data_IF_624886258324
#
_entry.id   IF_624886258324
#
_cell.length_a   1.000
_cell.length_b   1.000
_cell.length_c   1.000
_cell.angle_alpha   90.00
_cell.angle_beta   90.00
_cell.angle_gamma   90.00
#
_symmetry.space_group_name_H-M   'P 1'
#
loop_
_entity.id
_entity.type
_entity.pdbx_description
1 polymer ?
#
# COMPACT_ATOMS: atom_id res chain seq x y z
N UNK A 1 -45.80 -1.90 -14.18
CA UNK A 1 -45.61 -1.25 -12.96
C UNK A 1 -44.65 -2.26 -12.33
N UNK A 2 -44.43 -3.27 -11.87
CA UNK A 2 -43.96 -4.33 -10.91
C UNK A 2 -42.26 -4.88 -11.52
N UNK A 3 -42.36 -4.94 -12.93
CA UNK A 3 -41.34 -5.06 -13.57
C UNK A 3 -40.33 -4.04 -14.01
N UNK A 4 -41.04 -2.61 -14.06
CA UNK A 4 -40.19 -1.75 -14.17
C UNK A 4 -38.95 -1.48 -12.80
N UNK A 5 -40.45 -1.47 -11.79
CA UNK A 5 -39.59 -1.34 -10.57
C UNK A 5 -38.21 -2.68 -9.89
N UNK A 6 -38.42 -3.99 -10.51
CA UNK A 6 -37.60 -5.02 -10.39
C UNK A 6 -36.47 -4.76 -11.42
N UNK A 7 -36.53 -4.45 -12.38
CA UNK A 7 -35.14 -4.10 -13.21
C UNK A 7 -34.57 -2.67 -12.73
N UNK A 8 -35.30 -1.73 -12.05
CA UNK A 8 -34.91 -0.76 -11.62
C UNK A 8 -34.12 -0.69 -10.73
N UNK A 9 -34.63 -1.91 -9.12
CA UNK A 9 -33.46 -2.37 -8.08
C UNK A 9 -32.19 -3.21 -8.24
N UNK A 10 -32.70 -4.08 -9.79
CA UNK A 10 -31.41 -5.02 -10.61
C UNK A 10 -30.21 -3.77 -10.71
N UNK A 11 -30.75 -2.73 -11.25
CA UNK A 11 -29.50 -1.58 -11.94
C UNK A 11 -29.29 -1.41 -11.04
N UNK A 12 -29.79 -0.63 -9.88
CA UNK A 12 -28.95 -0.30 -8.51
C UNK A 12 -28.74 -1.13 -7.62
N UNK A 13 -28.67 -2.47 -7.64
CA UNK A 13 -27.91 -3.38 -7.48
C UNK A 13 -26.50 -3.42 -7.75
N UNK A 14 -26.59 -3.63 -8.88
CA UNK A 14 -25.22 -3.53 -9.88
C UNK A 14 -24.40 -2.79 -9.86
N UNK A 15 -24.82 -1.60 -9.43
CA UNK A 15 -24.23 0.28 -9.63
C UNK A 15 -23.50 -0.43 -7.89
N UNK A 16 -24.42 -0.75 -7.14
CA UNK A 16 -23.62 -1.06 -5.79
C UNK A 16 -22.33 -1.86 -5.80
N UNK A 17 -22.52 -3.25 -6.42
CA UNK A 17 -21.44 -4.21 -6.43
C UNK A 17 -20.42 -4.10 -7.58
N UNK A 18 -20.31 -3.09 -8.32
CA UNK A 18 -18.95 -2.63 -8.51
C UNK A 18 -18.05 -1.68 -8.05
N UNK A 19 -18.59 -1.38 -6.83
CA UNK A 19 -17.19 -0.10 -6.34
C UNK A 19 -16.33 -1.24 -5.37
N UNK A 20 -16.93 -2.84 -5.23
CA UNK A 20 -15.62 -3.42 -3.96
C UNK A 20 -14.72 -3.97 -5.13
N UNK A 21 -14.62 -4.28 -6.56
CA UNK A 21 -13.64 -4.60 -6.97
C UNK A 21 -12.54 -3.54 -7.24
N UNK A 22 -12.42 -2.51 -6.70
CA UNK A 22 -10.96 -2.19 -6.92
C UNK A 22 -10.34 -1.67 -6.01
N UNK A 23 -10.86 -1.87 -4.52
CA UNK A 23 -10.44 -1.84 -3.43
C UNK A 23 -10.24 -3.28 -3.21
N UNK A 24 -10.51 -4.38 -3.92
CA UNK A 24 -10.05 -5.68 -3.28
C UNK A 24 -8.86 -5.97 -4.31
N UNK A 25 -8.48 -5.17 -5.28
CA UNK A 25 -7.37 -5.54 -6.21
C UNK A 25 -5.99 -4.86 -5.69
N UNK A 26 -6.14 -3.66 -5.11
CA UNK A 26 -4.19 -2.79 -4.31
C UNK A 26 -4.29 -3.36 -3.40
N UNK A 27 -5.15 -4.11 -2.37
CA UNK A 27 -4.15 -4.50 -1.02
C UNK A 27 -3.71 -5.93 -2.02
N UNK A 28 -4.30 -6.58 -2.67
CA UNK A 28 -3.71 -7.96 -3.06
C UNK A 28 -2.38 -7.65 -3.61
N UNK A 29 -2.43 -6.54 -4.71
CA UNK A 29 -1.16 -6.07 -5.58
C UNK A 29 0.19 -6.14 -4.10
N UNK A 30 -0.40 -5.44 -3.24
CA UNK A 30 0.37 -4.88 -2.56
C UNK A 30 1.00 -5.77 -1.69
N UNK A 31 0.04 -6.86 -1.37
CA UNK A 31 0.71 -8.57 -0.70
C UNK A 31 1.63 -9.15 -1.38
N UNK A 32 0.91 -9.27 -2.81
CA UNK A 32 1.21 -9.88 -3.87
C UNK A 32 2.90 -9.38 -3.70
N UNK A 33 3.49 -8.26 -3.93
CA UNK A 33 4.55 -7.83 -3.91
C UNK A 33 5.00 -7.56 -5.60
N UNK A 34 3.98 -6.74 -6.01
CA UNK A 34 4.23 -5.92 -7.32
C UNK A 34 4.95 -4.61 -7.12
N UNK A 35 5.13 -4.27 -6.74
CA UNK A 35 5.65 -2.64 -5.88
C UNK A 35 7.17 -2.91 -5.64
N UNK A 36 7.97 -2.08 -6.09
CA UNK A 36 9.10 -1.39 -6.21
C UNK A 36 9.88 -2.02 -4.74
N UNK A 37 8.77 -1.31 -3.55
CA UNK A 37 9.10 -1.70 -2.05
C UNK A 37 7.82 -1.36 -1.07
N UNK A 38 7.62 -2.18 -0.14
CA UNK A 38 6.61 -1.67 1.03
C UNK A 38 7.46 -1.66 2.20
N UNK A 39 7.39 -0.78 3.02
CA UNK A 39 8.05 0.01 3.87
C UNK A 39 7.49 1.02 5.20
N UNK A 40 7.99 0.72 6.38
CA UNK A 40 7.55 1.58 7.92
C UNK A 40 8.66 2.76 7.81
N UNK A 41 8.53 3.64 7.13
CA UNK A 41 9.07 5.01 7.31
C UNK A 41 8.53 6.26 8.27
N UNK A 42 9.38 7.23 8.55
CA UNK A 42 8.88 8.22 9.23
C UNK A 42 9.15 9.36 8.61
N UNK A 43 8.42 10.31 8.63
CA UNK A 43 8.45 11.45 7.50
C UNK A 43 9.55 12.46 8.18
N UNK A 44 10.51 13.13 7.67
CA UNK A 44 11.31 13.74 8.59
C UNK A 44 10.87 15.39 7.87
N UNK A 45 10.85 15.68 7.07
CA UNK A 45 10.45 17.18 6.25
C UNK A 45 9.30 16.92 5.05
N UNK A 46 8.81 17.99 5.06
CA UNK A 46 7.70 17.94 4.11
C UNK A 46 8.02 19.34 3.59
N UNK A 47 8.10 19.69 2.16
CA UNK A 47 8.29 21.05 1.51
C UNK A 47 7.09 20.90 -0.37
N UNK A 48 7.12 21.71 -0.77
CA UNK A 48 5.86 21.70 -1.59
C UNK A 48 6.31 20.74 -3.61
N UNK A 49 7.33 20.50 -3.03
CA UNK A 49 8.17 19.51 -4.44
C UNK A 49 8.22 17.82 -3.66
N UNK A 50 8.69 17.65 -2.32
CA UNK A 50 8.68 16.27 -1.80
C UNK A 50 8.82 16.17 -0.41
N UNK A 51 7.87 14.77 -0.46
CA UNK A 51 8.64 14.58 1.48
C UNK A 51 9.47 14.04 1.47
N UNK A 52 10.54 14.26 2.68
CA UNK A 52 11.11 13.20 2.84
C UNK A 52 10.85 12.10 3.81
N UNK A 53 11.06 11.09 3.45
CA UNK A 53 11.10 9.59 4.17
C UNK A 53 12.45 8.80 4.51
N UNK A 54 12.75 9.19 5.80
CA UNK A 54 13.29 7.76 6.89
C UNK A 54 12.62 6.47 6.42
N UNK A 55 13.23 5.28 6.24
CA UNK A 55 13.52 4.04 6.35
C UNK A 55 13.65 3.58 7.61
N UNK A 56 12.18 2.72 8.33
CA UNK A 56 12.62 2.23 9.54
C UNK A 56 13.08 0.64 9.58
N UNK A 57 12.22 0.36 8.59
CA UNK A 57 11.78 -1.05 7.91
C UNK A 57 11.16 -1.62 6.33
N UNK A 58 12.29 -2.14 5.84
CA UNK A 58 11.70 -2.66 4.53
C UNK A 58 10.87 -3.89 4.90
N UNK A 59 9.64 -3.69 4.50
CA UNK A 59 8.81 -5.08 4.67
C UNK A 59 8.62 -6.32 3.50
N UNK A 60 8.61 -5.36 2.01
CA UNK A 60 8.93 -6.39 1.01
C UNK A 60 9.82 -5.26 0.38
N UNK A 61 10.18 -5.89 -1.24
CA UNK A 61 11.31 -5.26 -2.41
C UNK A 61 12.43 -4.72 -1.61
N UNK A 62 12.87 -3.79 -1.97
CA UNK A 62 14.14 -3.10 -2.08
C UNK A 62 13.93 -1.54 -2.21
N UNK A 63 14.84 -0.73 -1.02
CA UNK A 63 14.76 0.51 -1.35
C UNK A 63 16.35 0.81 -1.22
N UNK A 64 16.89 1.74 -2.12
CA UNK A 64 18.86 1.89 -1.85
C UNK A 64 19.46 3.14 -1.26
N UNK A 65 18.46 3.67 -0.28
CA UNK A 65 19.11 4.42 0.30
C UNK A 65 17.60 4.20 2.06
N UNK A 66 18.66 5.03 2.70
CA UNK A 66 17.68 5.13 4.29
C UNK A 66 17.16 6.25 4.21
N UNK A 67 17.02 7.23 3.67
CA UNK A 67 16.23 7.97 3.33
C UNK A 67 15.68 8.54 1.90
N UNK A 68 14.50 8.44 1.80
CA UNK A 68 14.14 9.25 0.24
C UNK A 68 13.40 9.95 0.26
N UNK A 69 13.13 10.63 -1.35
CA UNK A 69 12.20 11.42 -1.50
C UNK A 69 10.51 10.50 -2.06
N UNK A 70 9.66 11.15 -1.57
CA UNK A 70 8.31 11.11 -1.74
C UNK A 70 8.04 12.06 -2.98
N UNK A 71 7.74 11.64 -3.84
CA UNK A 71 7.00 13.14 -5.09
C UNK A 71 5.51 12.95 -5.48
N UNK A 72 5.12 11.43 -5.45
CA UNK A 72 3.46 11.83 -5.45
C UNK A 72 2.74 11.58 -4.84
N UNK A 73 2.62 12.64 -3.69
CA UNK A 73 1.72 12.64 -3.11
C UNK A 73 0.18 12.85 -3.40
N UNK A 74 0.07 13.98 -4.41
CA UNK A 74 -1.16 13.61 -5.07
C UNK A 74 -2.08 13.37 -5.53
N UNK A 75 -1.47 12.17 -5.66
CA UNK A 75 -2.42 10.78 -6.79
C UNK A 75 -3.24 10.41 -6.10
N UNK A 76 -3.62 9.87 -4.82
CA UNK A 76 -4.69 9.66 -3.91
C UNK A 76 -5.02 9.74 -2.79
N UNK A 77 -5.85 9.10 -2.01
CA UNK A 77 -6.50 10.16 -1.07
C UNK A 77 -5.90 9.70 0.55
N UNK A 78 -4.43 9.82 0.00
CA UNK A 78 -3.54 9.94 1.32
C UNK A 78 -3.72 11.19 1.97
N UNK A 79 -4.00 11.20 3.22
CA UNK A 79 -3.82 12.59 4.12
C UNK A 79 -2.53 13.49 3.93
N UNK A 80 -2.24 14.40 3.74
CA UNK A 80 -1.09 15.33 3.91
C UNK A 80 -0.32 15.02 4.88
N UNK A 81 1.09 14.61 4.47
CA UNK A 81 1.84 13.89 5.65
C UNK A 81 2.11 15.13 6.22
N UNK A 82 2.77 14.56 7.23
CA UNK A 82 3.32 15.87 8.28
C UNK A 82 4.68 15.48 9.08
N UNK A 83 5.53 16.25 9.48
CA UNK A 83 6.61 15.60 9.88
C UNK A 83 6.99 14.68 11.43
N UNK A 84 7.17 14.16 11.74
CA UNK A 84 7.37 13.17 13.09
C UNK A 84 6.53 12.03 12.55
N UNK A 85 5.24 11.89 11.61
CA UNK A 85 4.75 10.61 11.49
C UNK A 85 5.39 9.53 11.07
N UNK A 86 4.35 8.37 11.03
CA UNK A 86 4.64 7.30 10.81
C UNK A 86 3.78 6.17 9.52
N UNK A 87 4.77 6.03 8.97
CA UNK A 87 3.27 5.42 7.74
C UNK A 87 3.98 4.28 6.86
N UNK A 88 3.57 3.12 7.02
CA UNK A 88 3.50 1.79 5.71
C UNK A 88 3.42 2.44 4.43
N UNK A 89 4.07 2.27 3.54
CA UNK A 89 4.29 2.82 2.07
C UNK A 89 4.31 1.74 1.44
N UNK A 90 3.49 1.40 0.31
CA UNK A 90 4.12 0.87 -0.76
C UNK A 90 4.17 1.55 -2.11
N UNK A 91 5.23 1.87 -2.90
CA UNK A 91 6.00 2.88 -3.25
C UNK A 91 6.42 1.87 -4.81
N UNK A 92 6.65 2.74 -5.70
CA UNK A 92 7.13 2.29 -7.24
C UNK A 92 8.23 3.29 -7.17
N UNK A 93 9.68 2.92 -7.64
CA UNK A 93 10.97 3.83 -8.09
C UNK A 93 10.79 4.13 -9.63
N UNK A 94 10.80 5.52 -9.60
CA UNK A 94 10.66 6.41 -10.87
C UNK A 94 12.06 6.85 -10.55
N UNK A 95 13.03 6.61 -11.73
CA UNK A 95 14.21 7.79 -11.91
C UNK A 95 14.91 7.65 -10.21
N UNK A 96 15.35 7.18 -9.69
CA UNK A 96 15.37 7.34 -8.27
C UNK A 96 14.37 7.93 -7.50
N UNK A 97 13.48 8.67 -7.61
CA UNK A 97 12.42 8.99 -6.93
C UNK A 97 11.03 8.25 -6.53
N UNK A 98 10.83 8.25 -5.59
CA UNK A 98 9.18 6.99 -4.84
C UNK A 98 8.30 8.09 -5.25
N UNK A 99 7.10 7.17 -5.72
CA UNK A 99 5.93 7.24 -5.44
C UNK A 99 4.55 6.42 -5.13
N UNK A 100 3.99 6.37 -4.38
CA UNK A 100 2.61 5.68 -3.67
C UNK A 100 2.24 4.65 -4.66
N UNK A 101 2.27 3.63 -4.93
CA UNK A 101 1.97 2.70 -5.53
C UNK A 101 0.38 2.38 -5.37
N UNK A 102 0.09 0.99 -4.64
CA UNK A 102 -0.74 -0.08 -3.73
C UNK A 102 -1.87 1.11 -2.89
N UNK A 103 -0.57 1.59 -1.96
CA UNK A 103 -1.47 2.23 -1.06
C UNK A 103 -0.15 3.15 0.15
N UNK A 104 -0.65 3.87 1.10
CA UNK A 104 -0.13 4.59 2.20
C UNK A 104 -1.08 4.17 3.47
N UNK A 105 -0.30 4.26 4.51
CA UNK A 105 -1.28 3.86 6.14
C UNK A 105 -0.44 4.31 7.29
N UNK A 106 -1.15 5.34 7.60
CA UNK A 106 -0.54 5.76 9.06
C UNK A 106 -0.33 4.84 10.03
N UNK A 107 0.69 4.80 10.95
CA UNK A 107 0.75 3.89 11.91
C UNK A 107 1.14 4.24 13.25
N UNK A 108 1.03 4.10 14.08
CA UNK A 108 1.02 4.18 15.63
C UNK A 108 2.51 4.25 16.26
N UNK A 109 3.25 2.90 15.40
CA UNK A 109 4.15 2.88 15.98
C UNK A 109 5.47 2.33 14.80
N UNK A 110 7.03 1.76 14.65
CA UNK A 110 7.23 1.14 13.97
C UNK A 110 7.76 -0.04 13.68
N UNK A 111 7.40 -0.82 14.97
CA UNK A 111 7.14 -2.01 15.24
C UNK A 111 6.14 -3.07 14.60
N UNK A 112 6.54 -3.69 13.21
CA UNK A 112 6.14 -4.48 12.26
C UNK A 112 5.01 -5.31 12.99
N UNK A 113 5.19 -6.22 14.61
CA UNK A 113 4.60 -7.05 15.13
C UNK A 113 3.04 -6.49 15.87
N UNK A 114 3.13 -5.14 16.07
CA UNK A 114 2.50 -4.55 17.10
C UNK A 114 1.88 -2.75 16.51
N UNK A 115 2.16 -2.71 15.37
CA UNK A 115 1.63 -1.52 14.82
C UNK A 115 0.21 -1.64 14.20
N UNK A 116 -0.51 -0.36 14.84
CA UNK A 116 -1.46 -0.78 14.32
C UNK A 116 -1.76 0.40 13.26
N UNK A 117 -2.23 0.36 12.29
CA UNK A 117 -2.86 0.96 10.98
C UNK A 117 -4.22 2.03 11.65
N UNK A 118 -4.33 3.68 11.73
CA UNK A 118 -5.08 4.11 12.05
C UNK A 118 -6.89 4.23 11.35
N UNK A 119 -6.34 3.44 9.73
CA UNK A 119 -7.74 3.69 9.69
C UNK A 119 -8.53 1.90 9.53
N UNK A 120 -7.25 1.02 9.83
CA UNK A 120 -7.51 -0.05 10.74
C UNK A 120 -8.62 0.03 12.00
N UNK A 121 -7.93 0.86 13.26
CA UNK A 121 -8.82 1.09 13.89
C UNK A 121 -9.92 1.93 13.90
N UNK A 122 -10.44 2.64 12.64
CA UNK A 122 -11.26 3.49 12.29
C UNK A 122 -12.38 2.60 11.75
N UNK A 123 -11.93 1.24 11.84
CA UNK A 123 -13.17 0.18 10.64
C UNK A 123 -12.67 0.40 9.39
N UNK A 124 -11.67 0.42 8.75
CA UNK A 124 -11.49 0.19 7.18
C UNK A 124 -11.34 -1.09 7.04
N UNK A 125 -11.53 -1.92 6.22
CA UNK A 125 -11.73 -3.71 6.23
C UNK A 125 -10.14 -3.75 5.16
N UNK A 126 -9.94 -3.42 4.13
CA UNK A 126 -8.72 -3.16 3.42
C UNK A 126 -7.42 -2.67 4.99
N UNK A 127 -7.37 -1.71 5.45
CA UNK A 127 -5.99 -1.49 6.38
C UNK A 127 -6.45 -2.34 7.46
N UNK A 128 -7.42 -3.20 7.51
CA UNK A 128 -6.97 -4.01 9.11
C UNK A 128 -6.63 -5.43 7.90
N UNK A 129 -6.49 -6.05 7.14
CA UNK A 129 -6.44 -6.95 6.42
C UNK A 129 -4.76 -6.78 5.97
N UNK A 130 -4.11 -5.67 5.76
CA UNK A 130 -2.96 -5.36 5.38
C UNK A 130 -1.84 -4.99 6.93
N UNK A 131 -3.19 -4.66 8.07
CA UNK A 131 -2.26 -4.27 9.39
C UNK A 131 -1.86 -6.15 9.78
N UNK A 132 -2.87 -6.78 9.54
CA UNK A 132 -2.97 -8.05 10.03
C UNK A 132 -1.73 -9.03 8.88
N UNK A 133 -1.59 -9.02 8.01
CA UNK A 133 -0.44 -9.31 7.07
C UNK A 133 0.50 -8.92 7.27
N UNK A 134 0.86 -7.42 7.90
CA UNK A 134 2.02 -7.30 8.68
C UNK A 134 2.26 -7.79 9.68
N UNK A 135 1.61 -8.01 10.80
CA UNK A 135 1.96 -8.60 11.95
C UNK A 135 2.01 -9.47 12.07
N UNK A 136 1.42 -10.19 11.23
CA UNK A 136 1.54 -11.96 11.22
C UNK A 136 3.29 -12.18 10.40
N UNK A 137 3.72 -11.45 9.45
CA UNK A 137 4.98 -11.83 9.26
C UNK A 137 4.72 -12.46 7.83
N UNK A 138 3.51 -12.65 7.53
CA UNK A 138 3.82 -13.20 6.26
C UNK A 138 3.82 -12.60 5.08
N UNK A 139 4.18 -11.17 5.25
CA UNK A 139 4.46 -10.73 3.93
C UNK A 139 6.56 -10.95 3.85
N UNK A 140 7.41 -12.00 4.48
CA UNK A 140 8.04 -12.49 4.79
C UNK A 140 8.07 -13.35 3.45
N UNK A 141 7.53 -14.53 3.78
CA UNK A 141 7.03 -15.66 2.29
C UNK A 141 6.84 -14.66 1.05
N UNK A 142 6.17 -13.83 1.08
CA UNK A 142 5.85 -13.16 -0.03
C UNK A 142 6.94 -12.42 -0.58
N UNK A 143 7.53 -11.54 -0.03
CA UNK A 143 8.73 -11.16 -0.29
C UNK A 143 9.23 -11.78 -1.00
N UNK A 144 10.14 -13.24 -0.60
CA UNK A 144 10.85 -14.34 -1.45
C UNK A 144 9.94 -14.97 -2.52
N UNK A 145 8.75 -15.19 -2.55
CA UNK A 145 8.38 -15.56 -3.60
C UNK A 145 8.21 -14.24 -4.81
N UNK A 146 8.18 -13.19 -4.43
CA UNK A 146 8.39 -12.21 -5.84
C UNK A 146 9.52 -11.70 -6.34
N UNK A 147 10.31 -12.48 -5.56
CA UNK A 147 11.84 -12.05 -6.08
C UNK A 147 12.62 -13.34 -6.56
N UNK A 148 11.64 -14.73 -6.01
CA UNK A 148 11.98 -15.74 -7.09
C UNK A 148 11.25 -15.66 -8.61
N UNK A 149 9.81 -15.10 -8.41
CA UNK A 149 9.56 -14.64 -9.57
C UNK A 149 10.29 -13.51 -10.84
N UNK A 150 10.82 -12.50 -10.28
CA UNK A 150 10.94 -11.40 -10.64
C UNK A 150 12.87 -12.09 -11.24
N UNK A 151 13.45 -13.33 -10.63
CA UNK A 151 14.48 -13.97 -11.06
C UNK A 151 14.14 -14.91 -12.33
N UNK A 152 12.97 -15.35 -12.36
CA UNK A 152 12.60 -16.20 -13.13
C UNK A 152 11.97 -15.29 -14.74
N UNK A 153 11.79 -14.26 -14.53
CA UNK A 153 11.46 -13.18 -15.32
C UNK A 153 12.40 -12.52 -16.18
N UNK A 154 13.66 -12.27 -15.61
CA UNK A 154 14.48 -11.68 -15.99
C UNK A 154 15.92 -12.75 -16.46
N UNK A 155 15.52 -14.11 -16.05
CA UNK A 155 16.00 -15.19 -16.52
C UNK A 155 15.28 -16.71 -16.89
N UNK A 156 14.77 -16.55 -18.31
CA UNK A 156 13.95 -18.11 -18.40
C UNK A 156 14.31 -19.25 -18.47
N UNK A 157 15.39 -19.27 -18.60
CA UNK A 157 16.30 -20.27 -19.82
C UNK A 157 17.19 -20.85 -18.67
N UNK A 158 16.51 -20.68 -17.32
CA UNK A 158 17.70 -21.99 -16.21
C UNK A 158 17.01 -22.64 -15.57
#
# INVERSE_FOLDING_TARGET
MKRLVIISALFILAVILSTSVFAGEAYQMLMSGGQSALVIGIVESVNEEFSSIKVEKVLMGSISSDVFKLTDTEYSKVPPLKPGEIWVLSLNEHNGNYGIAEGAYQADNTDYKTLNLLSAKEGDIPAKIIQEFINSGVFIEADKKAKEQQKFLENPSS
#
